data_IF_143325146541
#
_entry.id   IF_143325146541
#
_cell.length_a   1.000
_cell.length_b   1.000
_cell.length_c   1.000
_cell.angle_alpha   90.00
_cell.angle_beta   90.00
_cell.angle_gamma   90.00
#
_symmetry.space_group_name_H-M   'P 1'
#
loop_
_entity.id
_entity.type
_entity.pdbx_description
1 polymer ?
#
# COMPACT_ATOMS: atom_id res chain seq x y z
N UNK A 1 -18.15 3.80 16.03
CA UNK A 1 -17.77 5.31 15.68
C UNK A 1 -18.36 5.99 14.63
N UNK A 2 -18.91 7.20 14.23
CA UNK A 2 -18.88 7.46 13.24
C UNK A 2 -18.43 8.07 12.29
N UNK A 3 -18.79 8.42 10.92
CA UNK A 3 -17.96 8.59 10.17
C UNK A 3 -16.82 9.94 10.49
N UNK A 4 -17.87 11.22 11.01
CA UNK A 4 -17.20 12.09 11.42
C UNK A 4 -16.07 12.18 12.08
N UNK A 5 -16.25 11.51 12.95
CA UNK A 5 -14.99 11.28 14.07
C UNK A 5 -14.02 10.10 13.62
N UNK A 6 -14.40 10.04 12.68
CA UNK A 6 -13.58 8.68 11.69
C UNK A 6 -12.57 9.77 11.21
N UNK A 7 -13.05 10.22 10.53
CA UNK A 7 -12.20 11.76 9.43
C UNK A 7 -11.43 12.76 10.12
N UNK A 8 -12.00 12.83 11.53
CA UNK A 8 -11.37 13.91 12.40
C UNK A 8 -9.83 12.67 12.83
N UNK A 9 -10.35 11.47 13.76
CA UNK A 9 -9.15 10.88 14.37
C UNK A 9 -8.08 10.85 13.19
N UNK A 10 -8.66 10.22 11.87
CA UNK A 10 -7.61 9.82 10.84
C UNK A 10 -6.78 11.86 10.42
N UNK A 11 -7.02 12.05 10.53
CA UNK A 11 -6.62 13.76 10.11
C UNK A 11 -6.05 14.53 11.32
N UNK A 12 -6.32 14.03 12.52
CA UNK A 12 -5.58 13.95 13.51
C UNK A 12 -4.16 13.35 13.94
N UNK A 13 -4.29 12.24 13.71
CA UNK A 13 -3.45 10.95 13.56
C UNK A 13 -1.93 11.20 12.46
N UNK A 14 -2.45 12.13 11.61
CA UNK A 14 -1.88 12.20 10.00
C UNK A 14 -1.35 13.21 10.27
N UNK A 15 -1.60 14.45 10.80
CA UNK A 15 -1.62 15.84 10.85
C UNK A 15 -0.01 15.83 11.98
N UNK A 16 -0.88 15.52 13.00
CA UNK A 16 0.67 15.17 14.18
C UNK A 16 1.58 14.66 13.56
N UNK A 17 1.89 14.11 12.70
CA UNK A 17 2.75 13.41 12.27
C UNK A 17 3.71 13.75 11.37
N UNK A 18 2.82 14.83 10.52
CA UNK A 18 3.73 15.27 9.09
C UNK A 18 3.77 16.82 9.23
N UNK A 19 2.67 17.75 10.10
CA UNK A 19 2.95 19.20 10.39
C UNK A 19 4.39 19.82 10.06
N UNK A 20 5.55 19.39 11.01
CA UNK A 20 6.67 19.96 11.18
C UNK A 20 8.04 18.83 10.61
N UNK A 21 7.36 18.28 9.12
CA UNK A 21 7.93 17.82 8.46
C UNK A 21 7.99 18.53 7.04
N UNK A 22 9.51 18.87 6.76
CA UNK A 22 9.59 19.45 5.23
C UNK A 22 9.35 18.04 3.95
N UNK A 23 8.17 17.79 4.09
CA UNK A 23 7.66 16.89 2.79
C UNK A 23 8.01 17.32 1.51
N UNK A 24 8.09 18.76 0.84
CA UNK A 24 8.94 19.72 -0.02
C UNK A 24 9.78 20.28 -0.21
N UNK A 25 11.11 19.80 -0.83
CA UNK A 25 12.22 20.66 -0.73
C UNK A 25 12.11 21.73 -1.72
N UNK A 26 10.83 22.19 -2.44
CA UNK A 26 10.82 23.26 -3.40
C UNK A 26 9.64 23.53 -3.47
N UNK A 27 9.01 24.39 -4.10
CA UNK A 27 8.10 24.91 -4.45
C UNK A 27 7.28 25.90 -3.55
N UNK A 28 5.71 26.40 -4.11
CA UNK A 28 4.92 27.11 -3.30
C UNK A 28 4.41 26.17 -2.69
N UNK A 29 3.86 26.19 -0.87
CA UNK A 29 3.12 25.92 -0.46
C UNK A 29 1.18 25.03 -0.91
N UNK A 30 1.14 23.75 -1.20
CA UNK A 30 0.02 23.55 -1.83
C UNK A 30 -1.54 24.07 -0.87
N UNK A 31 -2.35 24.38 -1.64
CA UNK A 31 -3.54 24.95 -1.40
C UNK A 31 -4.34 23.97 -0.12
N UNK A 32 -4.15 22.43 -0.75
CA UNK A 32 -4.63 21.81 -0.18
C UNK A 32 -3.70 21.00 0.86
N UNK A 33 -3.63 20.63 1.93
CA UNK A 33 -2.70 20.24 2.84
C UNK A 33 -2.68 18.80 2.66
N UNK A 34 -0.99 18.11 2.99
CA UNK A 34 -1.01 16.64 2.45
C UNK A 34 -1.68 16.27 4.18
N UNK A 35 -2.09 16.31 4.76
CA UNK A 35 -2.70 15.89 5.88
C UNK A 35 -3.93 15.90 4.99
N UNK A 36 -4.63 16.79 4.56
CA UNK A 36 -5.86 16.93 4.30
C UNK A 36 -6.01 15.52 2.85
N UNK A 37 -4.88 15.67 2.00
CA UNK A 37 -5.02 14.82 0.77
C UNK A 37 -4.69 13.13 0.93
N UNK A 38 -3.32 13.32 2.72
CA UNK A 38 -3.89 11.80 2.76
C UNK A 38 -5.15 11.17 3.98
N UNK A 39 -5.78 12.01 4.68
CA UNK A 39 -7.06 12.02 5.32
C UNK A 39 -8.06 11.36 4.05
N UNK A 40 -8.17 12.26 3.27
CA UNK A 40 -9.35 11.91 1.93
C UNK A 40 -9.10 10.55 1.56
N UNK A 41 -7.80 10.00 1.03
CA UNK A 41 -7.36 8.73 0.34
C UNK A 41 -7.46 7.62 1.25
N UNK A 42 -7.04 7.48 2.92
CA UNK A 42 -7.54 6.52 3.79
C UNK A 42 -8.94 6.77 3.72
N UNK A 43 -10.04 7.31 4.27
CA UNK A 43 -11.10 7.99 4.55
C UNK A 43 -11.93 7.08 3.08
N UNK A 44 -11.17 7.10 2.17
CA UNK A 44 -11.92 7.01 0.84
C UNK A 44 -11.76 5.61 0.89
N UNK A 45 -10.37 4.91 0.88
CA UNK A 45 -10.28 3.81 0.77
C UNK A 45 -11.27 2.57 1.88
N UNK A 46 -11.34 3.53 3.34
CA UNK A 46 -12.21 2.09 4.22
C UNK A 46 -13.82 2.61 3.99
N UNK A 47 -13.95 3.25 2.60
CA UNK A 47 -15.07 3.58 2.45
C UNK A 47 -15.63 2.31 0.98
N UNK A 48 -14.11 2.14 0.93
CA UNK A 48 -14.39 1.28 -0.64
C UNK A 48 -14.91 1.92 -1.66
N UNK A 49 -14.02 3.87 -2.07
CA UNK A 49 -14.16 4.15 -3.48
C UNK A 49 -12.38 4.28 -3.92
N UNK A 50 -12.64 3.44 -5.36
CA UNK A 50 -11.48 3.03 -5.32
C UNK A 50 -10.82 4.02 -6.72
N UNK A 51 -11.16 5.49 -6.82
CA UNK A 51 -10.39 6.04 -7.43
C UNK A 51 -10.56 7.35 -7.06
N UNK A 52 -9.14 8.17 -7.43
CA UNK A 52 -8.74 9.79 -6.64
C UNK A 52 -10.36 10.35 -7.21
N UNK A 53 -10.53 10.22 -8.38
CA UNK A 53 -11.93 10.94 -8.87
C UNK A 53 -12.97 11.04 -8.16
N UNK A 54 -13.68 9.70 -7.42
CA UNK A 54 -14.56 9.91 -6.92
C UNK A 54 -14.27 10.34 -5.32
N UNK A 55 -13.32 9.89 -5.09
CA UNK A 55 -12.70 10.19 -3.16
C UNK A 55 -12.78 11.69 -3.70
N UNK A 56 -12.41 12.31 -4.33
CA UNK A 56 -12.37 13.87 -4.43
C UNK A 56 -13.72 14.60 -4.88
N UNK A 57 -14.65 14.28 -5.41
CA UNK A 57 -15.84 14.55 -5.60
C UNK A 57 -16.59 13.80 -4.53
N UNK A 58 -16.79 12.79 -3.76
CA UNK A 58 -17.16 12.61 -2.42
C UNK A 58 -17.23 13.72 -1.19
N UNK A 59 -15.52 14.02 -1.13
CA UNK A 59 -15.44 14.92 -0.29
C UNK A 59 -15.80 16.25 -0.25
N UNK A 60 -16.16 16.71 -1.85
CA UNK A 60 -16.06 18.05 -2.08
C UNK A 60 -17.85 18.12 -1.93
N UNK A 61 -18.48 17.09 -2.19
CA UNK A 61 -19.91 17.08 -2.16
C UNK A 61 -20.69 17.01 -0.91
N UNK A 62 -19.94 16.07 -0.07
CA UNK A 62 -20.14 15.82 1.40
C UNK A 62 -19.79 16.67 2.72
N UNK A 63 -18.62 16.78 2.45
CA UNK A 63 -17.11 17.41 3.23
C UNK A 63 -16.45 18.86 2.93
N UNK A 64 -17.27 19.22 1.95
CA UNK A 64 -16.68 20.65 1.51
C UNK A 64 -16.53 21.82 2.11
N UNK A 65 -17.04 21.58 3.53
CA UNK A 65 -17.07 22.63 4.48
C UNK A 65 -15.67 22.21 5.24
N UNK A 66 -15.67 21.42 5.38
CA UNK A 66 -14.52 20.57 6.13
C UNK A 66 -12.99 20.35 5.83
N UNK A 67 -13.18 21.26 4.40
CA UNK A 67 -12.09 20.68 3.07
C UNK A 67 -12.07 21.89 1.94
N UNK A 68 -12.15 23.26 2.13
CA UNK A 68 -12.46 24.36 1.63
C UNK A 68 -12.01 24.65 0.62
N UNK A 69 -10.19 23.85 0.73
CA UNK A 69 -9.18 23.94 -0.34
C UNK A 69 -9.83 23.52 -1.78
N UNK A 70 -10.78 22.16 -1.29
CA UNK A 70 -10.95 21.71 -2.35
C UNK A 70 -11.99 22.32 -3.86
N UNK A 71 -12.59 23.43 -3.28
CA UNK A 71 -13.07 24.28 -4.46
C UNK A 71 -12.24 25.17 -5.14
N UNK A 72 -11.04 25.16 -4.78
CA UNK A 72 -9.84 25.96 -5.15
C UNK A 72 -9.19 25.08 -6.08
N UNK A 73 -9.01 23.73 -6.12
CA UNK A 73 -8.12 23.02 -6.56
C UNK A 73 -8.68 21.84 -7.68
N UNK A 74 -8.03 21.80 -8.80
CA UNK A 74 -8.26 20.99 -9.57
C UNK A 74 -8.29 19.49 -9.25
N UNK A 75 -9.17 18.71 -9.52
CA UNK A 75 -8.84 17.06 -9.44
C UNK A 75 -7.65 16.51 -9.61
N UNK A 76 -6.85 16.98 -10.82
CA UNK A 76 -5.68 16.59 -11.54
C UNK A 76 -4.66 16.86 -10.70
N UNK A 77 -5.09 17.43 -9.78
CA UNK A 77 -4.09 18.66 -8.68
C UNK A 77 -4.00 17.46 -7.67
N UNK A 78 -5.20 17.61 -7.14
CA UNK A 78 -5.21 16.24 -5.83
C UNK A 78 -4.57 14.90 -6.34
N UNK A 79 -5.20 14.59 -7.23
CA UNK A 79 -4.33 12.88 -7.92
C UNK A 79 -2.95 13.05 -7.49
N UNK A 80 -2.39 14.36 -8.14
CA UNK A 80 -0.74 14.31 -8.49
C UNK A 80 -0.04 14.39 -6.98
N UNK A 81 -0.79 15.07 -6.31
CA UNK A 81 -0.36 15.60 -4.82
C UNK A 81 -0.54 13.82 -4.20
N UNK A 82 -1.57 13.05 -4.08
CA UNK A 82 -1.58 11.88 -3.34
C UNK A 82 -0.75 11.04 -4.43
N UNK A 83 -0.53 10.52 -5.46
CA UNK A 83 0.65 9.92 -5.87
C UNK A 83 1.85 10.49 -5.79
N UNK A 84 2.13 11.59 -4.98
CA UNK A 84 3.32 12.00 -4.56
C UNK A 84 4.17 12.03 -3.07
N UNK A 85 2.74 11.49 -2.38
CA UNK A 85 3.08 11.30 -1.12
C UNK A 85 3.24 10.42 -0.83
N UNK A 86 3.72 8.89 -1.24
CA UNK A 86 3.63 7.44 -1.40
C UNK A 86 4.64 7.34 -0.51
N UNK A 87 6.01 8.11 -0.21
CA UNK A 87 6.96 7.96 0.75
C UNK A 87 6.38 8.11 2.28
N UNK A 88 5.39 8.78 2.31
CA UNK A 88 4.59 9.42 3.38
C UNK A 88 3.97 8.19 3.91
N UNK A 89 3.49 7.87 3.20
CA UNK A 89 1.77 6.69 3.35
C UNK A 89 2.95 5.55 3.78
N UNK A 90 4.16 5.28 2.80
CA UNK A 90 4.96 4.26 3.77
C UNK A 90 5.65 4.63 5.53
N UNK A 91 6.13 5.56 5.49
CA UNK A 91 6.41 6.05 6.40
C UNK A 91 5.30 6.25 8.33
N UNK A 92 3.84 6.66 6.84
CA UNK A 92 2.90 6.28 7.95
C UNK A 92 2.41 4.99 8.43
N UNK A 93 2.84 3.83 7.53
CA UNK A 93 2.44 2.46 7.79
C UNK A 93 3.01 2.07 8.37
N UNK A 94 4.33 2.39 8.28
CA UNK A 94 5.95 1.66 9.40
C UNK A 94 5.61 2.13 11.00
N UNK A 95 5.10 3.24 10.66
CA UNK A 95 4.73 3.90 12.37
C UNK A 95 4.00 3.66 13.15
N UNK A 96 2.43 3.13 11.84
CA UNK A 96 1.41 2.52 12.66
C UNK A 96 2.13 1.07 12.95
N UNK A 97 2.28 0.61 12.52
CA UNK A 97 2.85 -1.21 12.20
C UNK A 97 3.78 -1.11 13.97
N UNK A 98 4.72 0.07 14.36
CA UNK A 98 5.59 0.26 15.29
C UNK A 98 5.08 0.01 16.62
N UNK A 99 3.73 0.56 16.26
CA UNK A 99 2.59 0.32 17.68
C UNK A 99 2.55 -0.58 18.16
N UNK A 100 1.91 -1.70 17.70
CA UNK A 100 1.87 -3.24 17.73
C UNK A 100 0.15 -3.33 18.15
N UNK A 101 -0.31 -2.50 18.31
CA UNK A 101 -1.63 -2.15 19.24
C UNK A 101 -2.71 -2.93 18.23
N UNK A 102 -2.35 -3.29 17.03
CA UNK A 102 -3.88 -4.00 16.13
C UNK A 102 -3.66 -5.19 15.62
N UNK A 103 -2.29 -6.09 15.63
CA UNK A 103 -1.97 -7.52 15.24
C UNK A 103 -1.25 -8.06 15.91
N UNK A 104 -1.56 -9.30 16.06
CA UNK A 104 -0.34 -10.18 16.39
C UNK A 104 0.43 -10.66 15.71
N UNK A 105 1.87 -10.15 15.71
CA UNK A 105 3.41 -10.87 15.67
C UNK A 105 3.53 -12.33 15.71
N UNK A 106 2.51 -13.04 16.09
CA UNK A 106 3.00 -14.69 16.62
C UNK A 106 2.47 -15.46 15.72
N UNK A 107 1.61 -14.89 14.70
CA UNK A 107 0.95 -15.66 13.23
C UNK A 107 0.71 -14.54 12.57
N UNK A 108 1.59 -15.46 11.29
CA UNK A 108 1.46 -14.52 10.06
C UNK A 108 0.86 -15.33 8.92
N UNK A 109 0.72 -14.85 7.69
CA UNK A 109 -0.06 -15.60 5.99
C UNK A 109 1.40 -14.57 5.26
N UNK A 110 1.92 -15.59 4.19
CA UNK A 110 2.37 -14.87 3.35
C UNK A 110 1.86 -15.68 1.94
N UNK A 111 1.47 -14.58 1.11
CA UNK A 111 1.02 -15.00 -0.17
C UNK A 111 1.06 -14.16 -1.09
N UNK A 112 0.92 -14.03 -2.69
CA UNK A 112 1.57 -13.14 -3.92
C UNK A 112 -0.02 -13.14 -4.21
N UNK A 113 -0.03 -12.01 -4.95
CA UNK A 113 -0.85 -11.72 -6.08
C UNK A 113 -0.48 -11.16 -7.58
N UNK A 114 -0.81 -10.82 -8.68
CA UNK A 114 -0.47 -9.96 -10.03
C UNK A 114 -0.68 -9.12 -9.86
N UNK A 115 0.10 -8.26 -10.36
CA UNK A 115 -0.04 -6.51 -10.07
C UNK A 115 0.12 -6.09 -12.28
N UNK A 116 -0.89 -6.48 -12.74
CA UNK A 116 -0.79 -5.99 -14.14
C UNK A 116 0.09 -4.70 -14.42
N UNK A 117 0.87 -4.56 -15.49
CA UNK A 117 1.32 -3.28 -15.39
C UNK A 117 0.55 -2.38 -16.77
N UNK A 118 -0.04 -3.65 -17.45
CA UNK A 118 -0.46 -3.19 -18.62
C UNK A 118 -1.50 -4.19 -19.19
N UNK A 119 -2.25 -3.77 -20.16
CA UNK A 119 -3.31 -4.70 -20.31
C UNK A 119 -2.37 -5.75 -21.28
N UNK A 120 -2.46 -7.27 -21.38
CA UNK A 120 -2.01 -8.29 -21.76
C UNK A 120 -1.39 -7.92 -23.25
N UNK A 121 -2.67 -7.54 -24.17
CA UNK A 121 -2.20 -7.27 -25.66
C UNK A 121 -1.24 -5.88 -25.77
N UNK A 122 -1.01 -5.25 -24.78
CA UNK A 122 -0.29 -4.12 -25.05
C UNK A 122 1.32 -4.29 -24.47
N UNK A 123 1.52 -5.20 -23.71
CA UNK A 123 2.51 -5.73 -22.90
C UNK A 123 3.98 -5.54 -23.42
N UNK A 124 4.19 -5.68 -24.79
CA UNK A 124 5.45 -5.29 -25.79
C UNK A 124 5.85 -3.65 -25.99
N UNK A 125 4.40 -3.51 -25.69
CA UNK A 125 4.43 -1.88 -25.86
C UNK A 125 4.31 -0.61 -24.58
N UNK A 126 4.58 -1.39 -23.40
CA UNK A 126 4.01 -0.81 -22.47
C UNK A 126 5.87 -0.34 -21.71
N UNK A 127 5.90 1.00 -21.79
CA UNK A 127 6.52 1.55 -20.80
C UNK A 127 6.99 1.32 -19.03
N UNK A 128 5.73 1.26 -19.37
CA UNK A 128 5.66 1.54 -17.10
C UNK A 128 6.33 0.19 -16.44
N UNK A 129 7.20 0.93 -15.92
CA UNK A 129 8.05 -0.12 -15.35
C UNK A 129 8.61 -1.56 -16.17
N UNK A 130 9.14 -1.07 -17.27
CA UNK A 130 8.94 -2.18 -18.07
C UNK A 130 10.52 -2.69 -17.71
N UNK A 131 11.48 -1.88 -17.04
CA UNK A 131 12.89 -2.87 -16.71
C UNK A 131 12.01 -4.04 -15.85
N UNK A 132 11.54 -3.65 -14.65
CA UNK A 132 11.11 -4.23 -13.62
C UNK A 132 10.16 -5.27 -13.93
N UNK A 133 9.37 -5.44 -14.92
CA UNK A 133 7.99 -6.40 -15.31
C UNK A 133 8.54 -7.01 -16.52
N UNK A 134 7.72 -8.25 -16.22
CA UNK A 134 7.69 -9.25 -16.53
C UNK A 134 6.75 -10.25 -17.27
N UNK A 135 6.58 -11.12 -18.25
CA UNK A 135 5.15 -11.97 -18.02
C UNK A 135 5.38 -13.03 -16.95
N UNK A 136 4.10 -13.11 -16.40
CA UNK A 136 3.52 -14.23 -15.20
C UNK A 136 2.58 -14.70 -15.38
N UNK A 137 2.19 -15.96 -14.83
CA UNK A 137 1.01 -16.84 -14.90
C UNK A 137 0.22 -16.52 -13.51
N UNK A 138 -1.42 -16.52 -13.67
CA UNK A 138 -2.19 -16.39 -12.61
C UNK A 138 -2.92 -17.22 -12.59
N UNK A 139 -2.17 -18.56 -11.36
CA UNK A 139 -3.39 -19.65 -11.12
C UNK A 139 -4.96 -19.70 -11.22
N UNK A 140 -5.43 -18.38 -10.34
CA UNK A 140 -6.58 -18.16 -9.94
C UNK A 140 -7.32 -18.23 -10.89
N UNK A 141 -7.07 -16.85 -12.02
CA UNK A 141 -7.31 -16.83 -13.26
C UNK A 141 -7.04 -17.37 -14.45
N UNK A 142 -6.12 -18.52 -14.26
CA UNK A 142 -5.23 -19.03 -15.41
C UNK A 142 -5.52 -18.32 -16.23
N UNK A 143 -4.79 -17.49 -16.31
CA UNK A 143 -4.53 -16.23 -17.70
C UNK A 143 -3.26 -15.94 -17.29
N UNK A 144 -2.02 -15.37 -18.31
CA UNK A 144 -1.09 -14.98 -18.48
C UNK A 144 -0.82 -13.20 -17.90
N UNK A 145 -0.26 -12.69 -17.73
CA UNK A 145 -0.62 -11.22 -17.52
C UNK A 145 1.12 -10.78 -17.18
N UNK A 146 1.22 -9.47 -17.90
CA UNK A 146 2.60 -8.62 -17.71
C UNK A 146 2.91 -7.56 -17.23
N UNK A 147 3.60 -7.08 -16.08
CA UNK A 147 3.57 -6.93 -14.86
C UNK A 147 4.98 -7.83 -13.52
N UNK A 148 3.87 -7.20 -12.65
CA UNK A 148 5.08 -7.19 -11.14
C UNK A 148 4.06 -8.33 -10.70
N UNK A 149 4.89 -8.77 -9.71
CA UNK A 149 3.43 -9.63 -8.30
C UNK A 149 4.36 -9.03 -7.50
N UNK A 150 3.19 -8.51 -6.77
CA UNK A 150 3.40 -8.36 -5.20
C UNK A 150 3.26 -9.05 -3.87
N UNK A 151 3.97 -9.43 -3.35
CA UNK A 151 4.39 -10.34 -2.08
C UNK A 151 3.91 -9.90 -0.81
N UNK A 152 3.44 -10.31 -0.06
CA UNK A 152 2.76 -10.00 1.05
C UNK A 152 2.84 -11.14 2.62
N UNK A 153 3.37 -10.08 3.20
CA UNK A 153 3.57 -10.45 4.54
C UNK A 153 1.90 -10.49 5.79
N UNK A 154 0.99 -10.63 5.92
CA UNK A 154 -0.04 -10.27 7.07
C UNK A 154 -0.12 -11.04 8.07
N UNK A 155 -0.25 -10.40 9.06
CA UNK A 155 -0.28 -10.64 10.42
C UNK A 155 -1.82 -10.93 10.98
N UNK A 156 -1.85 -11.55 11.96
CA UNK A 156 -3.67 -11.52 12.56
C UNK A 156 -3.68 -10.50 13.06
N UNK A 157 -4.82 -9.94 12.86
CA UNK A 157 -6.26 -10.11 12.50
C UNK A 157 -6.33 -10.46 10.88
N UNK A 158 -5.25 -9.89 9.89
CA UNK A 158 -5.30 -8.82 8.72
C UNK A 158 -4.21 -7.61 8.70
N UNK A 159 -3.46 -7.56 9.44
CA UNK A 159 -2.58 -6.56 8.83
C UNK A 159 -1.27 -6.96 8.29
N UNK A 160 -1.47 -6.11 7.06
CA UNK A 160 -0.32 -6.28 6.14
C UNK A 160 1.25 -5.38 7.02
N UNK A 161 2.25 -6.62 7.43
CA UNK A 161 3.06 -6.19 8.05
C UNK A 161 4.54 -5.92 7.16
N UNK A 162 4.48 -6.89 5.82
CA UNK A 162 5.60 -6.66 4.64
C UNK A 162 4.98 -6.72 4.06
N UNK A 163 5.83 -5.77 2.63
CA UNK A 163 5.86 -6.02 1.60
C UNK A 163 6.48 -5.73 0.33
N UNK A 164 6.31 -6.93 -0.46
CA UNK A 164 7.69 -6.64 -1.64
C UNK A 164 7.50 -6.80 -3.04
N UNK A 165 7.99 -6.78 -4.11
CA UNK A 165 7.32 -6.42 -5.35
C UNK A 165 8.18 -6.81 -6.07
N UNK A 166 8.03 -8.03 -7.14
CA UNK A 166 9.38 -8.51 -7.97
C UNK A 166 8.66 -8.95 -9.18
N UNK A 167 9.59 -8.70 -10.74
CA UNK A 167 8.92 -9.14 -11.72
C UNK A 167 8.13 -10.91 -11.59
N UNK A 168 6.95 -10.29 -12.61
CA UNK A 168 5.98 -11.29 -12.46
C UNK A 168 6.78 -12.69 -12.41
N UNK A 169 7.64 -13.04 -13.26
CA UNK A 169 8.39 -14.49 -13.46
C UNK A 169 9.53 -15.02 -11.94
N UNK A 170 9.47 -13.64 -11.41
CA UNK A 170 10.32 -14.29 -10.24
C UNK A 170 9.71 -15.38 -9.30
N UNK A 171 10.49 -16.15 -8.43
CA UNK A 171 10.05 -17.17 -8.07
C UNK A 171 9.58 -16.91 -6.50
N UNK A 172 8.42 -17.37 -6.05
CA UNK A 172 8.04 -16.57 -4.42
C UNK A 172 8.87 -17.19 -3.47
N UNK A 173 9.44 -18.40 -3.70
CA UNK A 173 10.67 -18.45 -2.36
C UNK A 173 11.63 -17.66 -2.65
N UNK A 174 12.35 -16.94 -3.30
CA UNK A 174 13.21 -16.15 -3.47
C UNK A 174 13.31 -14.99 -2.79
N UNK A 175 12.26 -14.48 -2.38
CA UNK A 175 11.01 -13.43 -1.82
C UNK A 175 10.79 -13.70 -0.16
N UNK A 176 10.56 -15.15 -0.29
CA UNK A 176 10.11 -15.16 1.29
C UNK A 176 11.05 -15.00 2.34
N UNK A 177 12.36 -15.43 2.18
CA UNK A 177 13.31 -14.23 3.41
C UNK A 177 13.37 -13.56 4.10
N UNK A 178 13.17 -12.52 2.61
CA UNK A 178 12.89 -10.84 3.36
C UNK A 178 11.54 -10.80 3.89
N UNK A 179 10.26 -12.03 3.18
CA UNK A 179 9.11 -11.19 3.64
C UNK A 179 9.24 -11.90 5.53
N UNK A 180 10.03 -12.80 5.48
CA UNK A 180 9.97 -13.52 6.87
C UNK A 180 11.08 -13.15 7.64
N UNK A 181 11.63 -11.91 7.10
CA UNK A 181 12.41 -11.17 8.10
C UNK A 181 12.14 -10.42 9.42
N UNK A 182 12.50 -10.36 10.59
CA UNK A 182 11.23 -10.04 11.79
C UNK A 182 10.06 -10.72 12.04
N UNK A 183 10.01 -11.49 11.51
CA UNK A 183 8.91 -12.52 11.67
C UNK A 183 9.25 -13.23 12.88
N UNK A 184 7.97 -13.56 13.76
CA UNK A 184 8.27 -14.28 15.20
C UNK A 184 6.72 -15.63 15.04
N UNK A 185 6.91 -16.46 16.05
CA UNK A 185 5.81 -17.23 15.74
C UNK A 185 5.47 -18.31 14.65
N UNK A 186 4.30 -18.25 14.06
CA UNK A 186 4.52 -19.23 12.67
C UNK A 186 4.23 -18.32 11.93
N UNK A 187 4.50 -18.98 10.61
CA UNK A 187 3.93 -18.42 9.19
C UNK A 187 3.86 -18.95 8.19
N UNK A 188 2.40 -19.34 7.65
CA UNK A 188 1.80 -19.93 7.02
C UNK A 188 1.80 -19.12 5.61
N UNK A 189 2.04 -20.27 4.77
CA UNK A 189 2.49 -20.05 3.26
C UNK A 189 2.14 -21.04 2.18
N UNK A 190 1.32 -20.78 0.80
CA UNK A 190 1.50 -22.03 0.11
C UNK A 190 2.77 -23.02 -0.07
N UNK A 191 3.02 -23.84 -1.11
CA UNK A 191 4.41 -24.53 -1.09
C UNK A 191 5.33 -23.75 -1.80
N UNK A 192 4.73 -22.71 -2.60
CA UNK A 192 5.76 -21.83 -3.57
C UNK A 192 7.09 -21.64 -2.52
N UNK A 193 6.27 -20.44 -1.28
CA UNK A 193 7.36 -20.60 0.08
C UNK A 193 8.22 -21.18 0.83
N UNK A 194 7.99 -22.63 0.68
CA UNK A 194 8.47 -23.15 1.62
C UNK A 194 10.06 -24.33 0.80
N UNK A 195 10.85 -24.49 1.47
CA UNK A 195 12.09 -25.26 1.35
C UNK A 195 12.70 -25.76 2.41
N UNK A 196 13.16 -26.96 2.45
CA UNK A 196 13.92 -27.44 3.53
C UNK A 196 14.84 -26.51 3.88
N UNK A 197 15.75 -25.70 3.40
CA UNK A 197 16.79 -25.00 3.53
C UNK A 197 16.30 -23.72 3.90
N UNK A 198 15.29 -23.11 3.72
CA UNK A 198 14.56 -21.81 3.74
C UNK A 198 14.04 -22.32 5.46
N UNK A 199 13.04 -23.25 5.80
CA UNK A 199 12.82 -24.11 7.10
C UNK A 199 14.27 -24.01 7.99
N UNK A 200 15.62 -25.05 7.45
CA UNK A 200 16.29 -24.86 8.47
C UNK A 200 17.03 -23.14 8.78
N UNK A 201 17.43 -22.14 7.61
CA UNK A 201 17.28 -21.17 8.23
C UNK A 201 17.05 -20.21 9.48
N UNK A 202 15.59 -20.40 9.41
CA UNK A 202 14.71 -19.91 9.55
C UNK A 202 14.66 -20.09 11.03
N UNK A 203 14.19 -21.89 11.33
CA UNK A 203 14.55 -22.56 12.55
C UNK A 203 15.61 -22.04 13.35
N UNK A 204 16.39 -21.44 12.82
CA UNK A 204 17.79 -21.17 13.66
C UNK A 204 18.25 -19.42 14.33
N UNK A 205 17.04 -18.65 13.73
CA UNK A 205 17.18 -17.48 13.86
C UNK A 205 16.04 -17.49 15.35
N UNK A 206 14.84 -18.07 15.66
CA UNK A 206 14.30 -18.52 16.63
C UNK A 206 13.42 -19.63 17.01
#
# INVERSE_FOLDING_TARGET
>A
MDLNTFIVAVFCLIDDRIKDRPIRKRGPAPKLSDSEVLTMEVVGEFLGIDTDKAIFLFFGRHYGEWFPALGRVHRTTFARQAANLWAVKEMLWKYLLSQEVCFDPEVSLIDSFPVPTCRFARAYRCRILAEESAFGYDEMTKQTFYGLRAHLRVAWPGVIVEMDLAPANVHDLRLAEKLLEGAQGWALGDRNYWSPELAGRLGRRG
#
